data_IF_739337280485
#
_entry.id   IF_739337280485
#
_cell.length_a   1.000
_cell.length_b   1.000
_cell.length_c   1.000
_cell.angle_alpha   90.00
_cell.angle_beta   90.00
_cell.angle_gamma   90.00
#
_symmetry.space_group_name_H-M   'P 1'
#
loop_
_entity.id
_entity.type
_entity.pdbx_description
1 polymer ?
#
# COMPACT_ATOMS: atom_id res chain seq x y z
N UNK A 1 -6.64 28.47 2.20
CA UNK A 1 -6.89 28.10 1.28
C UNK A 1 -8.00 26.54 2.58
N UNK A 2 -9.04 26.33 2.69
CA UNK A 2 -9.78 25.31 3.34
C UNK A 2 -9.62 24.44 2.23
N UNK A 3 -8.79 23.32 2.48
CA UNK A 3 -9.12 21.76 2.05
C UNK A 3 -10.51 21.34 2.35
N UNK A 4 -11.52 21.35 1.38
CA UNK A 4 -13.02 20.96 1.71
C UNK A 4 -12.44 19.83 1.20
N UNK A 5 -12.80 18.19 2.42
CA UNK A 5 -12.66 16.88 1.63
C UNK A 5 -13.77 16.97 0.44
N UNK A 6 -13.37 15.78 -0.18
CA UNK A 6 -14.97 15.52 -0.96
C UNK A 6 -15.90 14.74 -0.17
N UNK A 7 -16.34 15.47 0.61
CA UNK A 7 -17.87 14.88 1.35
C UNK A 7 -18.70 15.63 0.70
N UNK A 8 -19.03 14.89 -0.94
CA UNK A 8 -19.91 14.73 -1.53
C UNK A 8 -21.22 13.98 -0.42
N UNK A 9 -22.35 14.85 0.02
CA UNK A 9 -23.45 14.04 0.49
C UNK A 9 -24.20 13.94 -0.61
N UNK A 10 -23.88 12.89 -1.38
CA UNK A 10 -24.06 11.70 -2.25
C UNK A 10 -23.94 10.77 -2.83
N UNK A 11 -24.51 9.46 -2.43
CA UNK A 11 -23.80 8.30 -2.87
C UNK A 11 -22.52 7.88 -3.03
N UNK A 12 -21.68 6.92 -1.80
CA UNK A 12 -20.48 6.27 -2.66
C UNK A 12 -20.68 5.42 -4.17
N UNK A 13 -21.21 5.67 -4.42
CA UNK A 13 -21.67 5.03 -5.66
C UNK A 13 -21.47 5.48 -7.49
N UNK A 14 -20.69 6.83 -7.08
CA UNK A 14 -20.09 7.05 -8.54
C UNK A 14 -18.85 7.00 -8.39
N UNK A 15 -18.09 6.47 -9.50
CA UNK A 15 -16.46 7.00 -9.55
C UNK A 15 -16.20 8.60 -9.77
N UNK A 16 -14.53 8.40 -9.23
CA UNK A 16 -14.07 9.81 -8.72
C UNK A 16 -14.38 10.20 -9.94
N UNK A 17 -14.03 11.78 -9.77
CA UNK A 17 -14.20 12.55 -10.72
C UNK A 17 -12.42 12.94 -11.73
N UNK A 18 -12.44 12.02 -12.69
CA UNK A 18 -10.57 12.09 -12.62
C UNK A 18 -9.69 13.43 -13.08
N UNK A 19 -10.73 14.39 -13.60
CA UNK A 19 -10.13 15.58 -14.02
C UNK A 19 -9.80 16.05 -12.79
N UNK A 20 -10.71 16.43 -12.12
CA UNK A 20 -10.62 17.07 -10.32
C UNK A 20 -9.63 16.46 -9.78
N UNK A 21 -9.20 15.18 -9.33
CA UNK A 21 -8.50 14.70 -8.78
C UNK A 21 -6.79 14.86 -9.89
N UNK A 22 -6.69 14.93 -10.76
CA UNK A 22 -5.40 15.59 -11.85
C UNK A 22 -5.52 16.94 -10.90
N UNK A 23 -6.34 17.85 -11.05
CA UNK A 23 -6.51 19.14 -10.45
C UNK A 23 -5.66 19.51 -8.94
N UNK A 24 -6.52 18.71 -8.04
CA UNK A 24 -5.82 18.61 -7.04
C UNK A 24 -4.51 18.05 -6.73
N UNK A 25 -4.39 17.10 -7.24
CA UNK A 25 -2.99 16.52 -7.49
C UNK A 25 -1.75 17.74 -7.65
N UNK A 26 -2.43 18.22 -8.73
CA UNK A 26 -1.37 19.45 -9.44
C UNK A 26 -1.09 20.60 -8.26
N UNK A 27 -2.43 21.18 -7.64
CA UNK A 27 -2.61 22.32 -7.03
C UNK A 27 -1.36 21.61 -5.33
N UNK A 28 -1.47 20.03 -5.08
CA UNK A 28 -0.90 19.84 -3.84
C UNK A 28 0.63 20.01 -4.08
N UNK A 29 0.92 19.58 -5.63
CA UNK A 29 2.47 19.36 -5.66
C UNK A 29 2.86 20.75 -5.45
N UNK A 30 1.90 21.92 -5.84
CA UNK A 30 2.32 23.32 -6.93
C UNK A 30 2.37 24.07 -5.24
N UNK A 31 1.88 24.07 -4.51
CA UNK A 31 1.89 24.42 -3.04
C UNK A 31 3.24 24.03 -1.91
N UNK A 32 3.58 23.22 -2.41
CA UNK A 32 4.35 21.50 -1.83
C UNK A 32 4.14 20.66 -1.04
N UNK A 33 3.06 20.49 -0.73
CA UNK A 33 2.09 19.77 0.32
C UNK A 33 2.64 18.19 -0.19
N UNK A 34 3.22 17.70 -1.24
CA UNK A 34 3.24 16.78 -1.65
C UNK A 34 4.83 16.79 -2.89
N UNK A 35 5.39 15.73 -3.57
CA UNK A 35 6.59 16.26 -4.27
C UNK A 35 5.96 16.58 -5.40
N UNK A 36 6.47 16.84 -6.63
CA UNK A 36 6.56 17.47 -8.04
C UNK A 36 5.85 16.66 -8.72
N UNK A 37 4.88 16.42 -9.71
CA UNK A 37 4.46 15.20 -10.24
C UNK A 37 5.12 14.68 -11.29
N UNK A 38 6.86 15.18 -11.74
CA UNK A 38 7.31 15.05 -12.59
C UNK A 38 7.94 14.17 -12.15
N UNK A 39 8.00 13.70 -10.52
CA UNK A 39 8.46 12.57 -10.28
C UNK A 39 7.91 11.13 -10.71
N UNK A 40 6.83 11.57 -11.29
CA UNK A 40 6.25 9.84 -11.79
C UNK A 40 6.49 9.68 -13.20
N UNK A 41 7.25 10.16 -13.88
CA UNK A 41 7.57 10.18 -14.95
C UNK A 41 8.29 8.90 -15.38
N UNK A 42 8.81 8.34 -14.44
CA UNK A 42 9.64 7.35 -14.77
C UNK A 42 9.29 5.90 -13.72
N UNK A 43 7.78 6.28 -13.16
CA UNK A 43 7.26 5.01 -12.64
C UNK A 43 6.47 4.16 -13.46
N UNK A 44 6.73 3.34 -13.14
CA UNK A 44 6.32 1.80 -13.31
C UNK A 44 4.87 1.36 -12.87
N UNK A 45 3.89 1.19 -13.31
CA UNK A 45 2.72 1.04 -12.26
C UNK A 45 1.41 -0.15 -12.89
N UNK A 46 1.92 -1.34 -11.80
CA UNK A 46 0.70 -2.03 -12.07
C UNK A 46 -0.70 -1.93 -10.95
N UNK A 47 -1.20 -2.19 -12.03
CA UNK A 47 -2.95 -1.96 -11.42
C UNK A 47 -3.54 -3.35 -11.23
N UNK A 48 -4.49 -3.76 -9.94
CA UNK A 48 -5.33 -5.31 -10.59
C UNK A 48 -6.98 -4.92 -9.91
N UNK A 49 -7.74 -5.19 -10.75
CA UNK A 49 -8.94 -5.21 -9.95
C UNK A 49 -9.70 -6.48 -10.62
N UNK A 50 -10.43 -7.21 -9.70
CA UNK A 50 -11.21 -8.11 -9.99
C UNK A 50 -12.65 -8.00 -10.66
N UNK A 51 -12.94 -9.20 -11.52
CA UNK A 51 -14.64 -8.77 -11.77
C UNK A 51 -15.81 -9.00 -11.12
N UNK A 52 -15.72 -9.89 -9.86
CA UNK A 52 -15.93 -10.06 -8.55
C UNK A 52 -16.02 -9.23 -7.63
N UNK A 53 -15.53 -8.26 -7.66
CA UNK A 53 -15.11 -6.64 -6.21
C UNK A 53 -15.98 -5.99 -6.19
N UNK A 54 -17.03 -6.25 -5.54
CA UNK A 54 -18.39 -4.99 -5.28
C UNK A 54 -17.51 -4.36 -3.88
N UNK A 55 -16.50 -4.77 -3.34
CA UNK A 55 -16.04 -3.60 -2.20
C UNK A 55 -15.45 -2.22 -2.82
N UNK A 56 -14.39 -2.58 -3.48
CA UNK A 56 -13.89 -1.40 -4.51
C UNK A 56 -14.50 -2.08 -5.27
N UNK A 57 -15.49 -1.69 -6.34
CA UNK A 57 -15.90 -1.65 -8.10
C UNK A 57 -15.17 -1.08 -8.89
N UNK A 58 -14.48 -1.53 -10.29
CA UNK A 58 -13.74 -1.93 -11.00
C UNK A 58 -13.70 -0.42 -12.01
N UNK A 59 -14.78 0.52 -11.98
CA UNK A 59 -14.86 1.66 -12.11
C UNK A 59 -14.04 2.97 -11.29
N UNK A 60 -13.48 2.61 -9.80
CA UNK A 60 -12.57 3.01 -9.56
C UNK A 60 -11.21 3.03 -10.01
N UNK A 61 -10.78 1.47 -10.58
CA UNK A 61 -9.30 1.02 -10.71
C UNK A 61 -9.46 1.79 -11.81
N UNK A 62 -10.64 1.89 -12.54
CA UNK A 62 -10.46 2.29 -14.22
C UNK A 62 -10.38 3.83 -14.13
N UNK A 63 -10.71 4.43 -13.05
CA UNK A 63 -10.74 6.05 -12.56
C UNK A 63 -9.07 6.27 -12.19
N UNK A 64 -8.28 5.30 -11.76
CA UNK A 64 -6.73 5.32 -11.04
C UNK A 64 -5.94 5.21 -12.52
N UNK A 65 -6.18 4.34 -13.38
CA UNK A 65 -5.54 4.29 -14.23
C UNK A 65 -5.94 5.48 -15.49
N UNK A 66 -6.92 6.17 -15.25
CA UNK A 66 -7.05 7.32 -16.10
C UNK A 66 -5.97 7.99 -15.64
N UNK A 67 -6.12 8.34 -13.88
CA UNK A 67 -5.31 9.41 -13.58
C UNK A 67 -3.93 9.32 -13.44
N UNK A 68 -3.43 7.92 -13.33
CA UNK A 68 -2.08 7.98 -13.78
C UNK A 68 -1.53 8.32 -15.13
N UNK A 69 -2.58 8.19 -16.38
CA UNK A 69 -1.97 8.29 -17.89
C UNK A 69 -2.09 9.67 -17.59
N UNK A 70 -2.41 10.54 -16.62
CA UNK A 70 -2.00 12.27 -16.81
C UNK A 70 -0.84 12.67 -16.25
N UNK A 71 0.14 11.42 -16.18
CA UNK A 71 1.12 12.19 -15.13
C UNK A 71 2.63 10.68 -15.77
N UNK A 72 2.17 9.35 -15.86
CA UNK A 72 2.89 8.68 -16.60
C UNK A 72 2.76 8.45 -17.49
N UNK A 73 3.61 7.82 -18.40
CA UNK A 73 3.65 7.45 -20.06
C UNK A 73 2.55 6.04 -19.83
N UNK A 74 1.78 6.07 -21.07
CA UNK A 74 0.63 4.79 -20.94
C UNK A 74 1.46 3.77 -20.98
N UNK A 75 3.05 3.35 -21.54
CA UNK A 75 3.72 2.03 -21.60
C UNK A 75 4.00 1.46 -20.26
N UNK A 76 4.11 2.43 -19.47
CA UNK A 76 4.87 2.18 -18.20
C UNK A 76 3.19 2.17 -17.19
N UNK A 77 2.06 2.19 -17.59
CA UNK A 77 0.86 1.65 -16.67
C UNK A 77 0.41 0.45 -17.32
N UNK A 78 0.47 -0.81 -16.72
CA UNK A 78 -0.35 -2.02 -16.31
C UNK A 78 -1.15 -2.43 -15.89
N UNK A 79 -2.49 -2.70 -16.16
CA UNK A 79 -3.90 -3.08 -15.65
C UNK A 79 -4.14 -4.33 -15.96
N UNK A 80 -4.32 -5.01 -14.70
CA UNK A 80 -5.17 -6.37 -14.82
C UNK A 80 -6.34 -6.10 -14.33
N UNK A 81 -7.75 -6.49 -15.12
CA UNK A 81 -8.48 -6.36 -15.15
C UNK A 81 -9.77 -7.23 -15.48
N UNK A 82 -8.93 -8.80 -16.15
CA UNK A 82 -9.71 -9.81 -16.39
C UNK A 82 -10.20 -10.46 -15.21
N UNK A 83 -9.71 -10.68 -14.18
CA UNK A 83 -9.68 -12.01 -13.45
C UNK A 83 -11.06 -11.83 -12.62
N UNK A 84 -11.90 -13.18 -12.56
CA UNK A 84 -13.03 -12.98 -11.80
C UNK A 84 -12.64 -13.15 -10.27
N UNK A 85 -12.36 -12.16 -9.83
CA UNK A 85 -11.46 -11.98 -8.38
C UNK A 85 -12.31 -10.72 -7.79
N UNK A 86 -12.25 -12.08 -6.13
CA UNK A 86 -13.14 -10.53 -5.15
C UNK A 86 -12.50 -9.74 -4.61
N UNK A 87 -12.77 -8.86 -3.46
CA UNK A 87 -11.86 -8.24 -2.96
C UNK A 87 -10.61 -8.81 -2.38
N UNK A 88 -9.83 -8.89 -2.96
CA UNK A 88 -8.60 -9.96 -2.22
C UNK A 88 -7.28 -9.52 -2.98
N UNK A 89 -6.40 -9.70 -1.93
CA UNK A 89 -4.75 -10.04 -2.19
C UNK A 89 -4.48 -11.51 -2.95
N UNK A 90 -4.48 -11.21 -4.38
CA UNK A 90 -4.48 -12.39 -5.17
C UNK A 90 -3.06 -13.39 -5.27
N UNK A 91 -3.48 -14.74 -5.27
CA UNK A 91 -1.86 -15.45 -4.51
C UNK A 91 -2.48 -16.44 -5.94
N UNK A 92 -1.43 -17.88 -6.15
CA UNK A 92 -0.92 -18.50 -6.68
C UNK A 92 -2.32 -19.74 -5.97
N UNK A 93 -2.37 -19.77 -4.76
CA UNK A 93 -2.26 -21.18 -4.09
C UNK A 93 -2.94 -20.94 -2.31
N UNK A 94 -3.29 -20.10 -1.22
CA UNK A 94 -3.70 -19.13 -0.72
C UNK A 94 -5.20 -19.06 -0.59
N UNK A 95 -5.56 -20.14 0.81
CA UNK A 95 -6.55 -19.82 1.11
C UNK A 95 -8.39 -19.63 0.55
N UNK A 96 -8.57 -18.60 0.08
CA UNK A 96 -10.32 -18.37 -0.26
C UNK A 96 -10.03 -18.68 -1.80
N UNK A 97 -11.14 -18.56 -2.19
CA UNK A 97 -11.74 -19.09 -4.05
C UNK A 97 -11.67 -17.56 -4.79
N UNK A 98 -10.91 -17.54 -5.37
CA UNK A 98 -10.61 -16.27 -6.77
C UNK A 98 -12.35 -15.53 -6.13
N UNK A 99 -13.03 -15.87 -6.61
CA UNK A 99 -14.17 -14.19 -6.21
C UNK A 99 -14.74 -14.09 -5.17
N UNK A 100 -14.18 -15.22 -4.14
CA UNK A 100 -14.70 -15.03 -2.71
C UNK A 100 -14.05 -13.43 -2.40
N UNK A 101 -15.47 -12.69 -1.21
CA UNK A 101 -14.84 -11.68 -0.49
C UNK A 101 -15.06 -11.83 0.52
N UNK A 102 -14.07 -12.30 1.39
CA UNK A 102 -14.11 -12.59 2.91
C UNK A 102 -12.82 -12.25 3.31
N UNK A 103 -12.68 -12.70 4.70
CA UNK A 103 -11.18 -12.93 5.88
C UNK A 103 -10.28 -14.24 5.24
N UNK A 104 -9.07 -14.18 5.46
CA UNK A 104 -8.73 -12.92 5.46
C UNK A 104 -8.37 -12.04 4.28
N UNK A 105 -8.92 -12.39 3.19
CA UNK A 105 -8.67 -10.98 1.69
C UNK A 105 -7.39 -11.59 0.92
N UNK A 106 -7.59 -12.72 1.04
CA UNK A 106 -6.14 -13.46 0.44
C UNK A 106 -6.86 -14.65 -0.11
N UNK A 107 -6.86 -14.67 -1.70
CA UNK A 107 -7.04 -15.48 -2.49
C UNK A 107 -6.43 -16.16 -3.42
N UNK A 108 -6.48 -17.61 -3.83
CA UNK A 108 -5.86 -18.08 -4.38
C UNK A 108 -6.70 -18.27 -6.24
N UNK A 109 -6.37 -17.31 -7.07
CA UNK A 109 -6.89 -16.97 -8.56
C UNK A 109 -5.70 -18.19 -9.67
N UNK A 110 -4.78 -18.78 -9.08
CA UNK A 110 -4.12 -19.31 -9.74
C UNK A 110 -2.86 -18.60 -10.64
N UNK A 111 -2.83 -16.96 -9.72
CA UNK A 111 -2.11 -16.05 -10.27
C UNK A 111 -1.22 -15.57 -9.34
N UNK A 112 -0.09 -15.40 -9.75
CA UNK A 112 1.33 -14.88 -8.86
C UNK A 112 1.10 -13.18 -8.72
N UNK A 113 0.30 -12.50 -7.94
CA UNK A 113 -0.16 -11.13 -7.91
C UNK A 113 1.12 -10.41 -7.69
N UNK A 114 2.39 -10.80 -6.52
CA UNK A 114 3.23 -10.32 -5.97
C UNK A 114 3.93 -10.34 -7.22
N UNK A 115 4.25 -11.73 -7.32
CA UNK A 115 5.23 -11.62 -8.57
C UNK A 115 5.56 -10.60 -10.05
N UNK A 116 3.82 -10.85 -10.20
CA UNK A 116 3.56 -9.60 -11.52
C UNK A 116 3.72 -8.31 -10.89
N UNK A 117 3.32 -7.75 -9.82
CA UNK A 117 3.55 -6.61 -9.49
C UNK A 117 5.12 -6.09 -9.28
N UNK A 118 5.85 -7.14 -8.43
CA UNK A 118 7.09 -6.82 -8.53
C UNK A 118 8.05 -7.11 -9.91
N UNK A 119 7.94 -7.62 -10.72
CA UNK A 119 8.31 -7.98 -12.27
C UNK A 119 7.29 -6.65 -12.74
N UNK A 120 6.51 -6.10 -12.93
CA UNK A 120 5.85 -4.86 -13.11
C UNK A 120 7.11 -3.44 -12.99
N UNK A 121 7.63 -3.37 -11.40
CA UNK A 121 8.10 -2.62 -11.15
C UNK A 121 9.79 -2.99 -11.68
N UNK A 122 10.58 -3.69 -11.08
CA UNK A 122 11.82 -4.03 -11.14
C UNK A 122 12.39 -4.68 -12.55
N UNK A 123 11.67 -5.13 -13.50
CA UNK A 123 11.51 -6.00 -14.56
C UNK A 123 11.70 -7.55 -14.42
N UNK A 124 12.18 -8.34 -15.57
CA UNK A 124 12.24 -9.81 -15.17
C UNK A 124 12.94 -10.23 -13.77
N UNK A 125 12.21 -11.12 -13.24
CA UNK A 125 12.64 -11.82 -11.90
C UNK A 125 12.70 -13.15 -12.05
N UNK A 126 14.43 -13.27 -11.25
CA UNK A 126 14.64 -14.29 -11.41
C UNK A 126 13.84 -15.64 -9.86
N UNK A 127 13.88 -17.04 -10.64
CA UNK A 127 13.35 -17.82 -9.79
C UNK A 127 14.45 -18.97 -9.34
N UNK A 128 14.44 -19.05 -7.74
CA UNK A 128 15.35 -19.85 -6.98
C UNK A 128 14.42 -20.08 -6.01
N UNK A 129 14.05 -21.34 -5.57
CA UNK A 129 13.10 -22.02 -4.67
C UNK A 129 14.29 -22.37 -3.62
N UNK A 130 15.51 -22.23 -3.97
CA UNK A 130 16.49 -22.20 -2.69
C UNK A 130 16.84 -21.27 -2.10
N UNK A 131 16.67 -20.27 -2.66
CA UNK A 131 16.53 -18.74 -1.63
C UNK A 131 15.97 -18.31 -0.41
N UNK A 132 16.12 -17.95 1.04
CA UNK A 132 15.59 -18.13 1.66
C UNK A 132 15.97 -16.32 2.25
N UNK A 133 15.23 -16.31 3.08
CA UNK A 133 15.29 -15.00 4.19
C UNK A 133 14.92 -15.30 5.59
N UNK A 134 14.45 -14.07 6.45
CA UNK A 134 13.76 -14.26 7.27
C UNK A 134 13.04 -12.85 8.12
N UNK A 135 11.74 -13.10 8.66
CA UNK A 135 11.12 -11.74 9.08
C UNK A 135 11.78 -11.31 10.30
N UNK A 136 11.97 -10.30 10.70
CA UNK A 136 12.31 -9.62 11.62
C UNK A 136 10.88 -8.35 12.10
N UNK A 137 10.50 -8.73 13.36
CA UNK A 137 9.34 -8.05 14.12
C UNK A 137 10.43 -6.69 14.47
N UNK A 138 10.16 -5.51 14.41
CA UNK A 138 10.15 -4.23 15.19
C UNK A 138 9.66 -3.55 15.61
N UNK A 139 9.79 -1.98 16.60
CA UNK A 139 9.41 -1.62 17.32
C UNK A 139 8.54 -0.37 16.46
N UNK A 140 7.22 -0.39 15.80
CA UNK A 140 6.79 0.54 14.43
C UNK A 140 6.91 1.95 15.44
N UNK A 141 6.84 2.17 16.43
CA UNK A 141 6.54 3.28 17.51
C UNK A 141 7.41 4.68 17.27
N UNK A 142 8.53 3.97 17.18
CA UNK A 142 9.71 4.54 17.23
C UNK A 142 9.38 5.79 15.87
N UNK A 143 8.69 5.58 14.94
CA UNK A 143 8.20 6.24 13.54
C UNK A 143 7.32 7.07 13.69
N UNK A 144 6.62 7.21 14.79
CA UNK A 144 5.56 7.87 14.79
C UNK A 144 5.57 8.98 15.74
N UNK A 145 5.41 10.01 15.14
CA UNK A 145 5.38 11.56 15.72
C UNK A 145 4.71 11.32 16.53
N UNK A 146 5.35 12.13 17.54
CA UNK A 146 5.23 11.77 19.59
C UNK A 146 3.74 12.93 19.69
N UNK A 147 3.47 13.71 18.91
CA UNK A 147 1.88 14.42 18.79
C UNK A 147 0.81 13.81 18.21
N UNK A 148 1.12 12.44 17.68
CA UNK A 148 0.09 11.51 16.97
C UNK A 148 -0.04 10.18 18.02
N UNK A 149 0.96 9.96 18.86
CA UNK A 149 0.84 8.88 19.38
C UNK A 149 -0.98 8.75 19.97
N UNK A 150 -1.36 7.56 19.56
CA UNK A 150 -2.54 6.91 20.49
C UNK A 150 -3.85 7.06 19.21
N UNK A 151 -3.78 8.22 18.31
CA UNK A 151 -4.78 8.29 16.96
C UNK A 151 -4.02 8.03 15.65
N UNK A 152 -2.68 7.76 15.67
CA UNK A 152 -2.22 7.47 14.59
C UNK A 152 -2.63 6.15 14.14
N UNK A 153 -3.39 5.59 14.25
CA UNK A 153 -3.86 4.06 13.57
C UNK A 153 -2.78 3.19 13.19
N UNK A 154 -1.49 3.28 13.41
CA UNK A 154 -0.67 2.36 13.51
C UNK A 154 -0.55 1.76 14.54
N UNK A 155 -0.34 0.31 14.52
CA UNK A 155 0.04 -0.93 15.05
C UNK A 155 1.95 -1.03 15.64
N UNK A 156 2.00 -1.28 17.09
CA UNK A 156 3.01 -1.19 17.69
C UNK A 156 4.46 -1.66 16.88
N UNK A 157 4.35 -2.64 16.64
CA UNK A 157 4.28 -3.91 15.69
C UNK A 157 5.08 -3.38 14.07
N UNK A 158 6.16 -3.59 13.35
CA UNK A 158 5.80 -4.05 12.03
C UNK A 158 6.51 -4.85 11.62
N UNK A 159 6.88 -5.79 10.18
CA UNK A 159 7.63 -6.86 10.02
C UNK A 159 8.78 -6.62 8.60
N UNK A 160 9.65 -6.72 9.16
CA UNK A 160 10.60 -6.74 7.43
C UNK A 160 11.29 -8.58 7.31
N UNK A 161 11.13 -8.26 5.52
CA UNK A 161 11.37 -9.74 5.14
C UNK A 161 12.78 -9.46 4.54
N UNK A 162 14.03 -10.06 4.68
CA UNK A 162 15.26 -9.57 4.72
C UNK A 162 15.68 -10.76 4.40
N UNK A 163 15.78 -10.90 2.54
CA UNK A 163 16.79 -11.93 2.11
C UNK A 163 18.15 -12.18 2.61
N UNK A 164 18.99 -13.77 3.43
CA UNK A 164 19.80 -13.86 3.57
C UNK A 164 21.38 -13.03 2.97
N UNK A 165 21.10 -12.82 1.79
CA UNK A 165 21.97 -12.16 1.17
C UNK A 165 22.39 -10.61 1.67
N UNK A 166 21.22 -10.01 2.00
CA UNK A 166 20.69 -8.29 2.54
C UNK A 166 21.88 -8.31 3.81
N UNK A 167 21.62 -9.28 4.71
CA UNK A 167 21.96 -9.18 5.90
C UNK A 167 23.60 -8.60 6.71
N UNK A 168 24.33 -8.69 5.52
CA UNK A 168 25.27 -8.91 6.13
C UNK A 168 25.90 -6.80 5.18
N UNK A 169 24.97 -6.42 4.65
CA UNK A 169 25.46 -5.21 3.81
C UNK A 169 26.20 -5.17 2.89
N UNK A 170 26.96 -6.47 2.28
CA UNK A 170 27.89 -6.39 1.53
C UNK A 170 26.82 -6.81 -0.16
N UNK A 171 25.58 -6.73 -0.07
CA UNK A 171 25.03 -6.82 -1.52
C UNK A 171 24.41 -5.31 -1.13
N UNK A 172 24.26 -4.37 -2.37
CA UNK A 172 23.33 -3.57 -2.45
C UNK A 172 21.88 -4.24 -2.45
N UNK A 173 20.88 -4.08 -1.93
CA UNK A 173 19.55 -4.81 -1.94
C UNK A 173 18.19 -3.89 -2.21
N UNK A 174 17.35 -4.11 -3.05
CA UNK A 174 16.34 -3.27 -3.27
C UNK A 174 15.21 -3.44 -2.44
N UNK A 175 14.22 -2.69 -2.21
CA UNK A 175 13.37 -2.44 -0.97
C UNK A 175 11.73 -2.06 -1.36
N UNK A 176 10.99 -2.93 -1.37
CA UNK A 176 9.50 -2.87 -1.52
C UNK A 176 8.90 -2.92 -0.09
N UNK A 177 8.06 -1.57 0.06
CA UNK A 177 6.66 -1.73 0.42
C UNK A 177 5.73 -2.75 0.84
N UNK A 178 5.24 -3.39 1.27
CA UNK A 178 3.99 -3.98 1.33
C UNK A 178 2.70 -3.80 1.96
N UNK A 179 1.65 -2.71 1.60
CA UNK A 179 0.79 -2.50 2.85
C UNK A 179 -0.41 -3.39 2.49
N UNK A 180 -1.11 -4.21 3.69
CA UNK A 180 -2.01 -4.57 3.84
C UNK A 180 -3.38 -3.99 3.91
N UNK A 181 -4.53 -4.37 3.46
CA UNK A 181 -6.05 -4.13 3.55
C UNK A 181 -6.67 -3.73 5.08
N UNK A 182 -7.73 -3.67 5.01
CA UNK A 182 -8.43 -3.10 5.94
C UNK A 182 -8.85 -4.70 6.28
N UNK A 183 -8.93 -4.73 7.65
CA UNK A 183 -8.79 -6.43 8.25
C UNK A 183 -7.77 -6.98 7.93
N UNK A 184 -6.65 -7.12 7.53
CA UNK A 184 -5.83 -7.53 6.92
C UNK A 184 -4.67 -7.45 7.81
N UNK A 185 -4.59 -6.76 9.22
CA UNK A 185 -3.54 -6.52 9.85
C UNK A 185 -2.89 -7.80 10.59
N UNK A 186 -2.06 -7.47 11.61
CA UNK A 186 -1.97 -9.03 12.37
C UNK A 186 -2.86 -9.24 13.20
N UNK A 187 -3.78 -8.30 13.95
CA UNK A 187 -4.59 -8.58 15.00
C UNK A 187 -6.14 -9.34 14.29
N UNK A 188 -6.15 -9.06 13.31
CA UNK A 188 -7.44 -9.82 12.70
C UNK A 188 -6.94 -11.31 11.86
N UNK A 189 -5.68 -11.23 11.19
CA UNK A 189 -5.19 -12.60 10.16
C UNK A 189 -4.20 -13.11 10.72
N UNK A 190 -3.08 -12.61 11.91
CA UNK A 190 -2.10 -13.19 12.30
C UNK A 190 -0.96 -12.69 11.03
N UNK A 191 -0.03 -13.73 11.01
CA UNK A 191 1.13 -13.48 9.69
C UNK A 191 0.67 -14.13 8.46
N UNK A 192 -0.86 -14.07 8.10
CA UNK A 192 -1.18 -14.58 7.02
C UNK A 192 -1.08 -13.79 5.69
N UNK A 193 -0.73 -12.01 6.30
CA UNK A 193 -0.41 -11.30 4.79
C UNK A 193 1.42 -11.24 4.72
N UNK A 194 1.86 -11.31 5.68
CA UNK A 194 3.48 -11.00 5.06
C UNK A 194 4.08 -12.68 5.03
N UNK A 195 3.59 -13.43 4.83
CA UNK A 195 4.25 -14.90 4.93
C UNK A 195 3.27 -15.65 3.98
N UNK A 196 1.68 -15.00 3.46
CA UNK A 196 1.34 -15.97 2.59
C UNK A 196 1.09 -15.36 1.61
N UNK A 197 1.05 -14.07 1.02
CA UNK A 197 1.14 -13.02 -0.33
C UNK A 197 1.91 -13.27 -1.53
N UNK A 198 2.95 -14.23 -1.49
CA UNK A 198 3.69 -14.61 -2.05
C UNK A 198 5.12 -13.53 -2.59
N UNK A 199 5.15 -11.89 -2.04
CA UNK A 199 6.19 -11.54 -1.90
C UNK A 199 7.31 -11.91 -1.39
N UNK A 200 8.04 -12.71 -0.45
CA UNK A 200 9.04 -13.06 0.38
C UNK A 200 10.10 -13.98 -0.81
N UNK A 201 9.20 -15.07 -1.29
CA UNK A 201 10.13 -16.05 -2.07
C UNK A 201 10.24 -15.44 -3.57
N UNK A 202 9.72 -14.81 -3.81
CA UNK A 202 10.26 -13.10 -4.80
C UNK A 202 11.48 -12.37 -4.68
N UNK A 203 11.51 -11.96 -3.35
CA UNK A 203 12.04 -10.91 -2.90
C UNK A 203 13.25 -11.91 -2.39
N UNK A 204 13.23 -13.00 -2.01
CA UNK A 204 14.70 -13.70 -1.73
C UNK A 204 15.44 -14.28 -2.96
N UNK A 205 15.20 -14.30 -4.18
CA UNK A 205 15.35 -14.85 -5.29
C UNK A 205 15.83 -13.19 -6.05
N UNK A 206 15.59 -12.27 -5.47
CA UNK A 206 15.59 -10.86 -6.25
C UNK A 206 16.44 -10.11 -5.39
N UNK A 207 17.09 -9.88 -4.05
CA UNK A 207 17.35 -9.60 -3.69
C UNK A 207 17.04 -8.49 -3.17
N UNK A 208 15.68 -8.47 -2.53
CA UNK A 208 14.91 -7.04 -2.48
C UNK A 208 14.01 -7.55 -0.70
N UNK A 209 14.79 -6.09 -0.38
CA UNK A 209 13.86 -6.22 1.18
C UNK A 209 12.46 -6.22 0.97
N UNK A 210 11.77 -6.87 2.07
CA UNK A 210 10.19 -5.95 1.72
C UNK A 210 9.91 -5.51 3.63
N UNK A 211 9.42 -4.40 3.76
CA UNK A 211 8.48 -3.95 4.77
C UNK A 211 7.19 -3.75 4.66
N UNK A 212 6.39 -4.33 6.05
CA UNK A 212 5.12 -4.60 6.12
C UNK A 212 4.74 -4.04 7.26
N UNK A 213 4.95 -2.67 7.33
CA UNK A 213 4.07 -1.43 7.97
C UNK A 213 2.69 -2.34 8.32
N UNK A 214 2.10 -2.13 9.29
CA UNK A 214 1.20 -2.60 10.68
C UNK A 214 0.25 -2.05 10.84
N UNK A 215 -0.83 -1.47 10.66
CA UNK A 215 -1.74 -0.72 11.32
C UNK A 215 -2.78 -1.58 12.25
N UNK A 216 -3.78 -0.38 12.82
CA UNK A 216 -4.31 -1.33 14.10
C UNK A 216 -5.84 -0.89 13.92
N UNK A 217 -6.90 -1.27 14.29
CA UNK A 217 -8.15 -0.77 14.55
C UNK A 217 -8.41 0.16 15.38
N UNK A 218 -9.01 1.49 15.29
CA UNK A 218 -8.94 2.83 16.08
C UNK A 218 -10.21 2.88 16.58
N UNK A 219 -10.82 3.40 17.44
CA UNK A 219 -12.02 3.90 17.74
C UNK A 219 -11.69 5.41 17.90
N UNK A 220 -10.70 6.20 17.83
CA UNK A 220 -10.67 7.14 17.90
C UNK A 220 -10.20 8.02 16.96
N UNK A 221 -11.08 8.63 16.27
CA UNK A 221 -10.29 10.02 15.29
C UNK A 221 -10.15 11.17 15.77
N UNK A 222 -9.52 11.73 15.39
CA UNK A 222 -8.27 13.14 16.28
C UNK A 222 -9.37 14.39 15.00
N UNK A 223 -9.43 14.40 13.83
CA UNK A 223 -9.80 15.35 12.98
C UNK A 223 -10.70 15.19 12.21
N UNK A 224 -11.62 13.79 11.91
CA UNK A 224 -12.61 13.84 11.10
C UNK A 224 -14.11 14.54 11.65
N UNK A 225 -13.85 15.80 10.56
CA UNK A 225 -15.66 16.19 11.44
C UNK A 225 -17.18 15.22 11.96
N UNK A 226 -16.92 13.99 11.37
CA UNK A 226 -17.73 12.99 10.92
C UNK A 226 -17.12 11.71 12.55
N UNK A 227 -16.11 12.29 13.04
CA UNK A 227 -16.16 10.92 14.03
C UNK A 227 -15.31 9.90 13.84
N UNK A 228 -15.50 8.98 12.29
CA UNK A 228 -15.84 8.12 12.00
C UNK A 228 -14.80 7.54 12.13
N UNK A 229 -14.68 6.09 13.53
CA UNK A 229 -13.79 5.28 13.79
C UNK A 229 -12.97 4.52 12.81
N UNK A 230 -11.88 3.82 12.66
CA UNK A 230 -11.48 3.25 11.88
C UNK A 230 -11.16 1.44 12.64
N UNK A 231 -12.24 1.12 12.61
CA UNK A 231 -12.30 -0.11 13.01
C UNK A 231 -12.23 -1.65 12.75
N UNK A 232 -12.00 -1.15 11.49
CA UNK A 232 -11.13 -2.48 10.53
C UNK A 232 -9.54 -2.20 10.79
N UNK A 233 -9.05 -1.55 10.98
CA UNK A 233 -7.60 -0.99 10.82
C UNK A 233 -7.14 -0.93 9.61
N UNK A 234 -7.69 -0.09 8.80
CA UNK A 234 -7.36 0.26 7.47
C UNK A 234 -6.63 1.14 7.49
N UNK A 235 -5.55 1.58 6.77
CA UNK A 235 -4.51 3.12 6.10
C UNK A 235 -5.67 4.24 6.05
N UNK A 236 -4.87 5.32 6.40
CA UNK A 236 -5.40 6.78 6.27
C UNK A 236 -5.91 7.31 4.89
N UNK A 237 -6.53 6.58 4.24
CA UNK A 237 -7.44 7.39 2.73
C UNK A 237 -8.62 8.41 2.88
N UNK A 238 -8.81 8.51 4.58
CA UNK A 238 -10.71 9.41 4.80
C UNK A 238 -9.97 10.42 5.80
N UNK A 239 -8.67 10.58 6.31
CA UNK A 239 -8.17 11.91 7.31
C UNK A 239 -8.82 11.30 8.92
N UNK A 240 -8.92 10.14 9.15
CA UNK A 240 -8.91 9.80 10.33
C UNK A 240 -8.10 10.18 11.65
N UNK A 241 -7.00 10.24 11.03
CA UNK A 241 -5.23 11.02 11.85
C UNK A 241 -5.58 12.40 11.61
N UNK A 242 -5.17 13.00 10.30
CA UNK A 242 -5.10 14.15 10.20
C UNK A 242 -5.73 14.98 8.97
N UNK A 243 -6.21 15.97 8.66
CA UNK A 243 -6.25 16.47 7.67
C UNK A 243 -5.67 16.41 6.58
N UNK A 244 -3.67 16.45 6.51
CA UNK A 244 -2.77 16.44 5.70
C UNK A 244 -2.60 14.42 5.93
N UNK A 245 -3.56 13.96 5.75
CA UNK A 245 -3.41 12.25 5.09
C UNK A 245 -2.53 12.05 4.31
N UNK A 246 -3.44 13.03 3.23
CA UNK A 246 -2.25 12.56 1.99
C UNK A 246 -0.97 13.19 1.55
N UNK A 247 -0.35 13.90 2.31
CA UNK A 247 0.46 15.16 2.06
C UNK A 247 1.52 14.68 3.17
N UNK A 248 2.58 15.14 2.52
CA UNK A 248 3.96 14.87 3.44
C UNK A 248 4.07 15.02 5.01
N UNK A 249 3.71 15.46 5.40
CA UNK A 249 2.59 16.20 6.40
C UNK A 249 1.64 14.91 7.41
N UNK A 250 1.13 13.97 6.41
CA UNK A 250 0.62 12.72 7.09
C UNK A 250 1.20 11.93 8.17
N UNK A 251 0.37 11.74 9.25
CA UNK A 251 0.58 10.68 10.07
C UNK A 251 1.77 9.50 9.67
N UNK A 252 1.13 9.05 9.34
CA UNK A 252 1.21 7.23 8.54
C UNK A 252 1.96 7.39 7.65
N UNK A 253 1.98 8.82 6.62
CA UNK A 253 3.09 8.97 5.37
C UNK A 253 4.62 8.85 6.29
N UNK A 254 4.47 10.27 6.99
CA UNK A 254 6.03 10.49 7.72
C UNK A 254 6.48 8.97 9.08
N UNK A 255 5.45 8.29 9.36
CA UNK A 255 5.79 7.03 9.94
C UNK A 255 6.47 6.17 8.91
N UNK A 256 5.79 5.85 7.97
CA UNK A 256 6.23 4.54 6.74
C UNK A 256 7.67 5.15 6.06
N UNK A 257 8.23 6.53 5.76
CA UNK A 257 8.87 7.10 5.14
C UNK A 257 9.90 6.78 6.34
N UNK A 258 10.10 6.76 7.15
CA UNK A 258 10.78 7.24 8.47
C UNK A 258 11.42 5.86 8.63
N UNK A 259 10.77 4.23 8.54
CA UNK A 259 10.85 3.70 8.38
C UNK A 259 12.17 2.68 7.00
N UNK A 260 11.42 3.35 5.92
CA UNK A 260 12.33 3.63 4.65
C UNK A 260 13.38 4.28 4.58
N UNK A 261 13.68 5.44 5.27
CA UNK A 261 14.95 6.07 5.37
C UNK A 261 15.68 5.18 6.43
N UNK A 262 15.20 4.53 7.72
CA UNK A 262 16.30 3.55 8.44
C UNK A 262 16.89 2.58 7.46
N UNK A 263 15.97 1.96 6.45
CA UNK A 263 16.44 0.41 5.99
C UNK A 263 16.91 0.85 4.27
N UNK A 264 16.53 1.92 4.15
CA UNK A 264 18.24 2.45 3.20
C UNK A 264 19.10 3.28 3.17
N UNK A 265 19.32 3.10 5.02
CA UNK A 265 20.08 3.93 5.80
C UNK A 265 20.60 5.37 5.34
N UNK A 266 19.96 5.50 4.69
CA UNK A 266 19.34 7.35 4.66
C UNK A 266 19.41 8.44 5.93
N UNK A 267 20.75 8.64 6.61
CA UNK A 267 20.78 9.32 7.25
C UNK A 267 20.09 10.87 7.01
N UNK A 268 19.43 11.33 7.99
CA UNK A 268 18.25 11.88 7.42
C UNK A 268 19.28 13.39 6.53
N UNK A 269 19.23 13.60 5.46
CA UNK A 269 20.12 14.90 5.04
C UNK A 269 18.47 15.95 4.61
#
# INVERSE_FOLDING_TARGET
MSWTPVSGKGSYLRPPVVKDLVAGTKDLARSGAIDPVSGLADDKVYLFSGKADHTVPQAVMTALKQWYGAFVPAAQVTGDFGVDAGHAMITGDYKNDCPVTELPYINDCKLDGAGKTLATIYGPLKSDPDAKGRIIEFDQREFVPEDSIGYDGLHDLGHLFVPEQCETGATACKLHVVFHGCQQNQDFIGDDYWLRTGYNEHAAANDIIVLYPQTKASEKSAFNPLGMPNPKGCWDWWGFTTQDYLTKNGVQMRAVWGMVERVANRSNR
#
